data_IF_479236944267
#
_entry.id   IF_479236944267
#
_cell.length_a   1.000
_cell.length_b   1.000
_cell.length_c   1.000
_cell.angle_alpha   90.00
_cell.angle_beta   90.00
_cell.angle_gamma   90.00
#
_symmetry.space_group_name_H-M   'P 1'
#
loop_
_entity.id
_entity.type
_entity.pdbx_description
1 polymer ?
#
# COMPACT_ATOMS: atom_id res chain seq x y z
N UNK A 1 63.93 67.68 -51.74
CA UNK A 1 63.93 69.17 -52.07
C UNK A 1 61.87 69.51 -51.47
N UNK A 2 62.44 70.46 -50.99
CA UNK A 2 61.37 71.48 -51.07
C UNK A 2 60.45 70.71 -49.22
N UNK A 3 60.64 71.48 -48.21
CA UNK A 3 60.59 72.81 -47.59
C UNK A 3 58.78 73.38 -47.44
N UNK A 4 58.21 73.20 -46.01
CA UNK A 4 57.49 74.50 -46.11
C UNK A 4 57.52 74.14 -44.03
N UNK A 5 57.82 75.00 -43.21
CA UNK A 5 57.49 76.35 -42.36
C UNK A 5 56.02 76.67 -42.35
N UNK A 6 55.91 77.14 -41.16
CA UNK A 6 55.46 77.94 -40.24
C UNK A 6 54.06 77.46 -39.00
N UNK A 7 54.43 77.51 -38.19
CA UNK A 7 52.90 78.18 -37.01
C UNK A 7 52.45 79.09 -37.32
N UNK A 8 51.17 79.34 -36.69
CA UNK A 8 50.93 79.77 -35.36
C UNK A 8 50.06 79.32 -34.68
N UNK A 9 49.76 79.80 -33.23
CA UNK A 9 48.95 79.48 -32.28
C UNK A 9 47.21 80.08 -32.47
N UNK A 10 46.67 79.37 -32.07
CA UNK A 10 45.12 80.32 -31.30
C UNK A 10 44.46 79.86 -30.02
N UNK A 11 43.93 80.43 -29.20
CA UNK A 11 43.92 79.86 -27.78
C UNK A 11 42.10 79.88 -27.93
N UNK A 12 41.43 79.00 -26.73
CA UNK A 12 40.26 78.66 -26.59
C UNK A 12 40.43 77.70 -25.33
N UNK A 13 39.60 77.98 -23.90
CA UNK A 13 39.17 78.92 -23.73
C UNK A 13 37.85 77.95 -22.85
N UNK A 14 37.94 77.75 -21.73
CA UNK A 14 37.31 77.56 -20.64
C UNK A 14 35.62 76.34 -20.69
N UNK A 15 35.88 75.48 -20.08
CA UNK A 15 34.44 75.23 -19.35
C UNK A 15 34.91 74.50 -18.33
N UNK A 16 34.62 74.60 -17.15
CA UNK A 16 34.52 73.98 -15.98
C UNK A 16 33.18 72.85 -16.23
N UNK A 17 33.64 71.58 -15.73
CA UNK A 17 32.60 70.36 -15.08
C UNK A 17 32.72 69.68 -13.96
N UNK A 18 32.73 70.17 -12.67
CA UNK A 18 32.54 69.02 -11.74
C UNK A 18 31.91 68.06 -11.81
N UNK A 19 31.80 66.86 -11.11
CA UNK A 19 31.18 66.33 -10.23
C UNK A 19 30.58 64.77 -10.32
N UNK A 20 31.49 63.98 -10.98
CA UNK A 20 30.37 62.68 -11.16
C UNK A 20 31.59 61.32 -10.63
N UNK A 21 32.11 61.31 -9.34
CA UNK A 21 32.20 59.79 -9.17
C UNK A 21 32.43 59.44 -7.62
N UNK A 22 31.93 60.11 -6.66
CA UNK A 22 32.62 59.51 -5.63
C UNK A 22 31.79 57.88 -5.42
N UNK A 23 32.80 57.22 -5.46
CA UNK A 23 32.76 55.68 -5.07
C UNK A 23 32.18 55.03 -3.68
N UNK A 24 31.21 55.42 -3.61
CA UNK A 24 30.21 55.08 -2.36
C UNK A 24 30.84 53.37 -2.03
N UNK A 25 31.72 53.27 -1.71
CA UNK A 25 32.58 52.50 -0.80
C UNK A 25 30.90 51.64 -0.01
N UNK A 26 30.12 51.08 -0.91
CA UNK A 26 29.16 50.12 0.09
C UNK A 26 30.04 49.44 1.27
N UNK A 27 29.89 49.48 2.33
CA UNK A 27 30.05 48.34 3.35
C UNK A 27 30.00 47.02 3.24
N UNK A 28 30.70 46.22 3.18
CA UNK A 28 30.45 45.08 2.73
C UNK A 28 29.94 44.16 4.38
N UNK A 29 28.94 44.40 4.84
CA UNK A 29 28.85 44.07 5.97
C UNK A 29 28.91 42.73 6.01
N UNK A 30 29.91 41.87 6.37
CA UNK A 30 30.18 40.68 6.67
C UNK A 30 29.11 39.84 7.56
N UNK A 31 28.53 38.76 7.36
CA UNK A 31 27.75 37.80 8.06
C UNK A 31 27.90 37.80 9.36
N UNK A 32 27.22 38.07 10.28
CA UNK A 32 27.56 37.90 11.83
C UNK A 32 27.43 36.30 12.44
N UNK A 33 27.85 35.81 13.26
CA UNK A 33 28.03 34.50 13.58
C UNK A 33 26.69 33.98 14.59
N UNK A 34 25.98 34.88 14.81
CA UNK A 34 24.77 34.29 15.05
C UNK A 34 23.55 34.05 13.93
N UNK A 35 24.30 34.35 12.58
CA UNK A 35 23.49 34.43 11.73
C UNK A 35 23.71 33.02 11.32
N UNK A 36 24.82 32.19 10.98
CA UNK A 36 25.28 31.35 10.87
C UNK A 36 24.40 30.30 12.29
N UNK A 37 24.85 31.15 13.50
CA UNK A 37 24.15 29.62 14.42
C UNK A 37 22.86 29.22 14.96
N UNK A 38 22.11 30.40 14.60
CA UNK A 38 20.62 30.45 14.05
C UNK A 38 19.98 29.25 13.06
N UNK A 39 20.78 29.58 11.49
CA UNK A 39 20.81 28.02 10.69
C UNK A 39 20.94 27.40 11.52
N UNK A 40 22.51 26.67 11.32
CA UNK A 40 22.78 25.29 11.77
C UNK A 40 21.67 24.90 12.69
N UNK A 41 21.43 25.48 13.95
CA UNK A 41 20.19 25.10 15.10
C UNK A 41 18.90 24.60 14.64
N UNK A 42 18.81 25.54 13.22
CA UNK A 42 17.16 25.28 12.56
C UNK A 42 17.47 24.16 11.98
N UNK A 43 18.34 24.02 11.01
CA UNK A 43 18.83 22.65 10.05
C UNK A 43 18.83 21.75 11.09
N UNK A 44 19.75 21.43 12.61
CA UNK A 44 19.92 20.43 13.12
C UNK A 44 18.03 19.74 13.61
N UNK A 45 17.61 21.13 14.34
CA UNK A 45 16.02 20.55 14.72
C UNK A 45 15.30 20.06 13.33
N UNK A 46 15.29 20.40 12.39
CA UNK A 46 14.76 19.79 11.22
C UNK A 46 15.10 18.51 10.78
N UNK A 47 16.59 18.35 11.01
CA UNK A 47 17.35 17.00 10.39
C UNK A 47 16.93 16.26 11.64
N UNK A 48 16.21 16.03 12.34
CA UNK A 48 16.27 15.51 13.51
C UNK A 48 14.38 14.76 13.46
N UNK A 49 13.62 15.66 12.95
CA UNK A 49 12.37 15.37 12.52
C UNK A 49 11.88 14.62 11.57
N UNK A 50 12.99 15.12 10.53
CA UNK A 50 13.19 14.49 8.91
C UNK A 50 12.68 12.82 8.90
N UNK A 51 13.26 12.31 9.65
CA UNK A 51 13.73 11.15 9.57
C UNK A 51 12.45 9.91 10.44
N UNK A 52 11.63 10.20 10.78
CA UNK A 52 10.81 9.55 11.61
C UNK A 52 9.55 9.33 10.54
N UNK A 53 9.62 9.40 9.76
CA UNK A 53 8.21 8.81 9.29
C UNK A 53 7.76 8.45 7.54
N UNK A 54 8.60 7.49 7.41
CA UNK A 54 9.22 6.61 6.61
C UNK A 54 8.84 4.75 6.86
N UNK A 55 8.52 4.43 7.52
CA UNK A 55 8.64 3.18 8.61
C UNK A 55 6.89 2.59 8.48
N UNK A 56 6.34 2.86 8.89
CA UNK A 56 5.04 2.55 9.21
C UNK A 56 4.04 2.37 7.91
N UNK A 57 3.77 3.62 6.79
CA UNK A 57 2.77 3.25 5.68
C UNK A 57 2.94 2.10 5.27
N UNK A 58 4.33 1.87 4.66
CA UNK A 58 4.71 0.67 4.24
C UNK A 58 4.24 -0.63 4.19
N UNK A 59 4.26 -0.94 5.68
CA UNK A 59 3.87 -2.25 6.12
C UNK A 59 2.43 -2.55 5.94
N UNK A 60 1.49 -1.86 6.55
CA UNK A 60 -0.15 -2.03 6.77
C UNK A 60 -0.39 -1.95 4.82
N UNK A 61 0.28 -1.45 4.04
CA UNK A 61 -0.42 -1.09 2.49
C UNK A 61 0.64 -2.73 1.88
N UNK A 62 1.47 -3.60 2.90
CA UNK A 62 1.74 -4.53 2.02
C UNK A 62 1.04 -5.79 2.42
N UNK A 63 0.68 -5.37 3.87
CA UNK A 63 -0.70 -6.54 4.09
C UNK A 63 -1.77 -6.35 3.51
N UNK A 64 -2.09 -5.05 3.26
CA UNK A 64 -3.49 -5.22 2.25
C UNK A 64 -3.12 -6.08 1.40
N UNK A 65 -2.30 -5.62 0.50
CA UNK A 65 -1.79 -6.14 -1.03
C UNK A 65 -1.48 -7.67 -0.78
N UNK A 66 -0.89 -8.03 0.20
CA UNK A 66 -0.89 -9.66 0.49
C UNK A 66 -2.93 -10.63 0.51
N UNK A 67 -3.12 -9.56 1.03
CA UNK A 67 -4.96 -10.43 1.69
C UNK A 67 -5.24 -10.29 0.14
N UNK A 68 -5.39 -9.08 -0.86
CA UNK A 68 -5.76 -8.92 -2.18
C UNK A 68 -5.64 -10.02 -2.90
N UNK A 69 -4.49 -10.18 -2.83
CA UNK A 69 -3.55 -11.24 -3.72
C UNK A 69 -4.04 -12.71 -3.41
N UNK A 70 -3.78 -12.82 -2.10
CA UNK A 70 -4.58 -14.10 -1.42
C UNK A 70 -5.98 -14.09 -1.76
N UNK A 71 -7.37 -13.41 -1.88
CA UNK A 71 -8.97 -13.44 -2.71
C UNK A 71 -8.45 -13.86 -4.17
N UNK A 72 -7.76 -13.00 -4.82
CA UNK A 72 -7.06 -13.39 -6.22
C UNK A 72 -7.18 -14.87 -6.35
N UNK A 73 -6.19 -15.10 -5.55
CA UNK A 73 -5.70 -16.98 -5.97
C UNK A 73 -6.81 -17.73 -5.58
N UNK A 74 -7.79 -17.08 -4.35
CA UNK A 74 -8.94 -17.90 -4.21
C UNK A 74 -9.99 -18.25 -4.66
N UNK A 75 -10.45 -17.03 -5.31
CA UNK A 75 -10.98 -16.87 -6.60
C UNK A 75 -10.93 -18.06 -7.84
N UNK A 76 -9.45 -17.91 -7.79
CA UNK A 76 -9.15 -18.44 -9.40
C UNK A 76 -9.20 -19.93 -8.90
N UNK A 77 -8.99 -20.22 -7.99
CA UNK A 77 -8.88 -22.27 -7.19
C UNK A 77 -10.20 -22.12 -7.37
N UNK A 78 -11.47 -21.16 -6.58
CA UNK A 78 -13.06 -22.14 -7.07
C UNK A 78 -13.15 -21.69 -8.33
N UNK A 79 -12.34 -20.73 -9.52
CA UNK A 79 -12.72 -21.50 -10.57
C UNK A 79 -12.17 -22.62 -11.40
N UNK A 80 -11.11 -23.26 -10.88
CA UNK A 80 -10.41 -24.65 -10.96
C UNK A 80 -11.09 -25.45 -10.71
N UNK A 81 -11.56 -25.34 -9.57
CA UNK A 81 -12.22 -26.57 -8.60
C UNK A 81 -12.99 -26.75 -9.86
N UNK A 82 -14.69 -25.77 -9.98
CA UNK A 82 -15.52 -25.54 -11.06
C UNK A 82 -15.37 -26.25 -12.35
N UNK A 83 -14.02 -26.02 -13.36
CA UNK A 83 -13.80 -26.35 -14.31
C UNK A 83 -12.90 -28.24 -14.38
N UNK A 84 -12.21 -28.08 -13.23
CA UNK A 84 -11.54 -29.71 -13.20
C UNK A 84 -12.57 -30.41 -12.11
N UNK A 85 -13.28 -30.06 -11.32
CA UNK A 85 -14.27 -31.09 -10.66
C UNK A 85 -13.26 -31.44 -9.21
N UNK A 86 -12.18 -30.69 -9.27
CA UNK A 86 -11.06 -30.64 -7.91
C UNK A 86 -10.31 -29.63 -8.00
N UNK A 87 -9.76 -29.32 -6.09
CA UNK A 87 -8.62 -28.38 -6.30
C UNK A 87 -7.03 -28.88 -6.80
N UNK A 88 -6.64 -27.64 -7.26
CA UNK A 88 -5.04 -27.99 -7.62
C UNK A 88 -4.68 -29.54 -6.08
N UNK A 89 -3.73 -30.67 -6.54
CA UNK A 89 -2.92 -30.99 -5.26
C UNK A 89 -1.84 -29.90 -4.70
N UNK A 90 -1.15 -30.83 -3.31
CA UNK A 90 -0.31 -29.81 -3.39
C UNK A 90 0.72 -30.05 -3.92
N UNK A 91 1.37 -31.08 -4.99
CA UNK A 91 2.50 -31.14 -5.59
C UNK A 91 2.61 -30.35 -7.06
N UNK A 92 0.28 -29.70 -7.17
CA UNK A 92 0.47 -28.83 -8.58
C UNK A 92 0.55 -27.64 -8.12
N UNK A 93 0.35 -27.58 -6.82
CA UNK A 93 0.12 -25.81 -6.09
C UNK A 93 -0.60 -25.07 -6.79
N UNK A 94 -0.33 -23.72 -6.75
CA UNK A 94 -0.67 -21.89 -6.93
C UNK A 94 -0.15 -22.53 -8.62
N UNK A 95 0.85 -22.99 -9.35
CA UNK A 95 0.85 -23.12 -10.50
C UNK A 95 0.11 -23.51 -11.25
N UNK A 96 -0.66 -24.65 -10.75
CA UNK A 96 -1.67 -25.28 -11.86
C UNK A 96 -2.91 -24.14 -12.26
N UNK A 97 -2.68 -23.01 -11.26
CA UNK A 97 -3.84 -21.86 -11.70
C UNK A 97 -3.27 -20.98 -13.09
N UNK A 98 -2.10 -21.27 -13.83
CA UNK A 98 -1.38 -20.20 -14.38
C UNK A 98 -1.37 -21.16 -15.91
N UNK A 99 -1.76 -22.77 -15.77
CA UNK A 99 -1.93 -23.61 -17.10
C UNK A 99 -2.94 -23.18 -17.79
N UNK A 100 -1.72 -23.27 -18.91
CA UNK A 100 -3.30 -22.97 -20.52
C UNK A 100 -3.06 -24.23 -20.86
N UNK A 101 -4.43 -24.89 -20.87
CA UNK A 101 -4.54 -25.54 -21.75
C UNK A 101 -5.20 -25.66 -22.84
N UNK A 102 -5.50 -26.53 -23.94
CA UNK A 102 -6.15 -26.11 -25.09
C UNK A 102 -7.95 -26.20 -24.61
N UNK A 103 -8.10 -26.96 -23.61
CA UNK A 103 -9.59 -27.04 -23.37
C UNK A 103 -9.97 -25.69 -22.41
N UNK A 104 -8.90 -24.94 -21.07
CA UNK A 104 -9.55 -23.74 -20.81
C UNK A 104 -8.29 -22.77 -20.73
N UNK A 105 -8.58 -21.40 -20.55
CA UNK A 105 -7.97 -20.63 -20.20
C UNK A 105 -7.46 -20.55 -18.83
N UNK A 106 -5.95 -19.96 -18.73
CA UNK A 106 -5.26 -20.07 -17.22
C UNK A 106 -6.15 -19.33 -16.31
N UNK A 107 -6.74 -19.76 -15.04
CA UNK A 107 -7.41 -19.25 -14.43
C UNK A 107 -6.55 -17.94 -13.40
N UNK A 108 -5.22 -18.06 -13.70
CA UNK A 108 -4.27 -16.59 -13.04
C UNK A 108 -3.61 -16.39 -14.29
N UNK A 109 -3.21 -14.80 -14.42
CA UNK A 109 -2.03 -14.59 -15.55
C UNK A 109 -0.77 -14.68 -15.19
N UNK A 110 -0.73 -15.05 -13.71
CA UNK A 110 0.65 -15.09 -13.25
C UNK A 110 0.33 -15.26 -11.60
N UNK A 111 1.60 -16.03 -11.47
CA UNK A 111 1.39 -16.40 -9.64
C UNK A 111 1.82 -15.14 -9.26
N UNK A 112 1.64 -14.66 -8.49
CA UNK A 112 2.18 -13.36 -7.98
C UNK A 112 3.01 -13.21 -6.79
N UNK A 113 3.83 -12.69 -6.64
CA UNK A 113 4.74 -12.74 -4.98
C UNK A 113 4.43 -11.95 -3.88
N UNK A 114 4.49 -12.67 -2.64
CA UNK A 114 3.97 -11.25 -1.72
C UNK A 114 4.73 -9.79 -1.14
N UNK A 115 4.12 -9.48 -0.88
CA UNK A 115 5.27 -8.67 -0.74
C UNK A 115 6.51 -8.31 0.04
N UNK A 116 7.01 -9.59 0.30
CA UNK A 116 8.10 -8.90 1.17
C UNK A 116 9.15 -10.31 0.53
N UNK A 117 8.65 -10.79 -0.84
CA UNK A 117 9.20 -11.27 -1.94
C UNK A 117 9.07 -12.52 -1.76
N UNK A 118 8.42 -13.37 -1.21
CA UNK A 118 8.15 -15.00 -0.94
C UNK A 118 6.95 -15.68 -1.80
N UNK A 119 7.15 -16.40 -2.33
CA UNK A 119 5.93 -17.40 -2.95
C UNK A 119 4.71 -17.43 -1.83
N UNK A 120 3.33 -17.16 -2.06
CA UNK A 120 2.56 -17.60 -1.17
C UNK A 120 2.71 -19.31 -1.05
N UNK A 121 2.35 -19.74 0.06
CA UNK A 121 2.27 -21.24 0.34
C UNK A 121 0.81 -21.47 0.37
N UNK A 122 0.39 -22.75 -0.24
CA UNK A 122 -0.73 -24.11 -0.77
C UNK A 122 -0.63 -25.14 -0.22
N UNK A 123 -1.80 -25.16 0.88
CA UNK A 123 -2.36 -26.67 0.80
C UNK A 123 -3.84 -26.90 0.52
N UNK A 124 -3.85 -28.25 -0.19
CA UNK A 124 -5.15 -28.74 -0.66
C UNK A 124 -6.04 -28.49 0.68
N UNK A 125 -5.59 -29.99 1.35
CA UNK A 125 -6.74 -29.67 2.70
C UNK A 125 -6.03 -28.82 3.82
N UNK A 126 -7.37 -27.92 3.77
CA UNK A 126 -6.97 -27.01 5.02
C UNK A 126 -7.20 -27.34 6.43
N UNK A 127 -6.13 -26.95 7.55
CA UNK A 127 -5.63 -27.31 8.56
C UNK A 127 -6.54 -26.09 9.44
N UNK A 128 -7.09 -25.26 9.05
CA UNK A 128 -7.60 -23.62 9.32
C UNK A 128 -9.10 -24.10 9.54
N UNK A 129 -9.54 -25.16 9.14
CA UNK A 129 -11.20 -25.43 9.15
C UNK A 129 -12.02 -24.71 7.70
N UNK A 130 -11.53 -24.39 6.93
CA UNK A 130 -12.02 -23.81 5.87
C UNK A 130 -12.63 -24.62 5.20
N UNK A 131 -13.36 -24.36 4.09
CA UNK A 131 -14.36 -25.25 2.85
C UNK A 131 -13.35 -25.34 2.05
N UNK A 132 -12.46 -25.77 1.82
CA UNK A 132 -11.47 -25.59 0.53
C UNK A 132 -10.02 -25.65 0.91
N UNK A 133 -9.02 -25.34 0.44
CA UNK A 133 -7.65 -25.10 0.45
C UNK A 133 -7.31 -23.60 1.06
N UNK A 134 -6.07 -24.13 1.69
CA UNK A 134 -5.20 -22.89 2.36
C UNK A 134 -4.79 -22.19 1.84
N UNK A 135 -4.52 -20.88 1.93
CA UNK A 135 -3.43 -20.09 1.17
C UNK A 135 -2.97 -19.24 2.18
N UNK A 136 -1.61 -18.54 2.10
CA UNK A 136 -0.92 -17.66 2.84
C UNK A 136 0.27 -17.34 2.70
N UNK A 137 0.81 -16.29 2.92
CA UNK A 137 2.36 -15.70 3.25
C UNK A 137 2.57 -15.71 4.61
N UNK A 138 3.65 -15.78 4.97
CA UNK A 138 4.64 -15.82 6.01
C UNK A 138 4.98 -14.45 6.33
N UNK A 139 4.32 -13.78 6.12
CA UNK A 139 4.70 -11.96 6.24
C UNK A 139 5.64 -11.69 5.96
N UNK A 140 6.14 -10.87 6.97
CA UNK A 140 7.25 -10.24 6.60
C UNK A 140 9.21 -11.09 7.96
N UNK A 141 8.66 -11.55 8.19
CA UNK A 141 9.70 -12.49 9.06
C UNK A 141 9.90 -13.90 8.31
N UNK A 142 9.23 -14.26 7.37
CA UNK A 142 9.09 -15.01 6.23
C UNK A 142 9.13 -16.79 6.76
N UNK A 143 8.74 -16.55 7.93
CA UNK A 143 8.52 -18.02 9.18
C UNK A 143 6.88 -18.37 9.13
N UNK A 144 6.81 -19.52 8.97
CA UNK A 144 5.65 -20.48 9.09
C UNK A 144 4.90 -20.04 10.47
N UNK A 145 3.67 -19.72 11.07
CA UNK A 145 2.85 -19.86 12.40
C UNK A 145 3.56 -19.26 13.01
N UNK A 146 3.83 -17.78 12.37
CA UNK A 146 4.00 -16.32 13.18
C UNK A 146 3.14 -15.77 12.96
N UNK A 147 2.64 -14.44 14.01
CA UNK A 147 1.84 -13.17 14.21
C UNK A 147 1.55 -12.73 13.10
N UNK A 148 2.48 -12.93 12.54
CA UNK A 148 2.72 -12.07 10.96
C UNK A 148 2.22 -12.94 9.59
N UNK A 149 1.52 -13.82 9.84
CA UNK A 149 1.29 -14.80 8.53
C UNK A 149 -0.33 -14.29 8.31
N UNK A 150 -0.33 -14.15 6.95
CA UNK A 150 -1.59 -13.70 6.43
C UNK A 150 -2.02 -14.99 5.79
N UNK A 151 -3.18 -15.53 5.97
CA UNK A 151 -3.85 -16.91 5.71
C UNK A 151 -5.38 -15.84 5.23
N UNK A 152 -6.28 -16.97 4.38
CA UNK A 152 -7.59 -17.17 3.74
C UNK A 152 -8.28 -17.71 4.83
N UNK A 153 -7.95 -17.95 6.39
CA UNK A 153 -8.53 -18.41 7.30
C UNK A 153 -8.59 -17.10 8.76
N UNK A 154 -7.91 -15.89 7.99
CA UNK A 154 -7.75 -14.85 9.12
C UNK A 154 -9.52 -13.79 8.70
N UNK A 155 -10.69 -14.14 9.02
CA UNK A 155 -11.78 -13.87 9.43
C UNK A 155 -11.45 -12.21 10.06
N UNK A 156 -11.91 -11.18 9.67
CA UNK A 156 -11.52 -9.81 9.96
C UNK A 156 -12.35 -9.38 11.27
N UNK A 157 -12.45 -10.50 12.31
CA UNK A 157 -13.58 -10.35 13.52
C UNK A 157 -12.75 -10.14 14.77
N UNK A 158 -11.34 -9.85 14.48
CA UNK A 158 -10.46 -10.35 15.91
C UNK A 158 -9.26 -9.16 16.20
N UNK A 159 -9.53 -8.21 15.47
CA UNK A 159 -8.99 -6.43 15.60
C UNK A 159 -9.85 -5.67 16.25
N UNK A 160 -10.30 -6.02 17.60
CA UNK A 160 -11.20 -4.86 18.50
C UNK A 160 -10.56 -4.86 19.60
N UNK A 161 -9.25 -5.35 19.78
CA UNK A 161 -8.13 -5.31 21.27
C UNK A 161 -7.44 -4.49 21.23
N UNK A 162 -7.44 -3.24 21.30
CA UNK A 162 -6.33 -2.15 22.13
C UNK A 162 -6.15 -1.37 21.52
N UNK A 163 -6.28 0.15 21.95
CA UNK A 163 -6.08 1.38 22.75
C UNK A 163 -6.44 2.44 21.19
N UNK A 164 -7.43 3.27 22.29
CA UNK A 164 -7.59 4.67 20.77
C UNK A 164 -8.43 5.25 21.49
N UNK A 165 -8.52 5.42 22.55
CA UNK A 165 -9.19 6.96 23.34
C UNK A 165 -10.56 7.55 22.62
N UNK A 166 -11.87 7.60 23.79
CA UNK A 166 -13.07 7.72 22.72
C UNK A 166 -13.81 9.04 22.37
N UNK A 167 -14.77 8.81 21.52
CA UNK A 167 -15.40 10.18 21.42
C UNK A 167 -17.19 9.65 21.16
N UNK A 168 -17.53 9.21 22.30
CA UNK A 168 -19.19 9.60 22.40
C UNK A 168 -19.90 10.46 21.55
N UNK A 169 -20.25 10.22 20.49
CA UNK A 169 -21.77 11.34 19.88
C UNK A 169 -21.64 10.94 18.28
N UNK A 170 -23.08 10.50 18.33
CA UNK A 170 -23.59 10.94 17.09
C UNK A 170 -24.83 10.02 16.94
N UNK A 171 -26.07 10.43 17.21
CA UNK A 171 -27.90 9.63 17.45
C UNK A 171 -27.87 9.45 15.99
N UNK A 172 -28.82 8.51 15.55
CA UNK A 172 -29.51 8.41 14.70
C UNK A 172 -29.61 6.63 14.31
N UNK A 173 -30.75 6.15 14.57
CA UNK A 173 -31.83 6.74 14.08
C UNK A 173 -32.44 5.86 12.41
N UNK A 174 -32.81 4.95 12.10
CA UNK A 174 -33.07 3.93 11.15
C UNK A 174 -34.18 3.12 11.34
N UNK A 175 -35.57 3.08 10.71
CA UNK A 175 -36.84 2.55 10.94
C UNK A 175 -36.88 1.76 9.54
N UNK A 176 -37.97 0.48 9.64
CA UNK A 176 -38.49 -0.28 8.59
C UNK A 176 -37.70 -1.35 8.74
N UNK A 177 -38.41 -2.36 8.55
CA UNK A 177 -39.81 -2.30 7.80
C UNK A 177 -39.34 -4.48 7.60
N UNK A 178 -40.77 -5.19 8.18
CA UNK A 178 -41.85 -5.71 7.04
C UNK A 178 -41.52 -6.95 6.36
N UNK A 179 -42.50 -7.83 6.45
CA UNK A 179 -42.39 -9.16 5.76
C UNK A 179 -42.35 -10.56 6.43
N UNK A 180 -43.89 -11.14 6.62
CA UNK A 180 -44.68 -12.01 5.92
C UNK A 180 -44.24 -13.59 5.52
N UNK A 181 -45.13 -14.32 5.89
CA UNK A 181 -45.87 -14.98 5.16
C UNK A 181 -44.14 -16.53 5.06
N UNK A 182 -44.48 -17.50 5.56
CA UNK A 182 -45.85 -18.96 4.97
C UNK A 182 -45.14 -19.93 4.02
N UNK A 183 -45.60 -21.50 4.42
CA UNK A 183 -44.79 -22.08 4.01
C UNK A 183 -44.95 -23.65 5.30
N UNK A 184 -46.11 -24.34 4.72
CA UNK A 184 -46.46 -25.70 5.19
C UNK A 184 -45.08 -26.82 4.38
N UNK A 185 -45.07 -27.95 5.29
CA UNK A 185 -44.39 -29.30 4.84
C UNK A 185 -44.92 -30.28 5.31
N UNK A 186 -45.58 -30.65 4.31
CA UNK A 186 -46.00 -32.17 4.38
C UNK A 186 -45.21 -33.14 4.26
N UNK A 187 -45.13 -34.20 4.85
CA UNK A 187 -44.63 -35.80 4.42
C UNK A 187 -43.74 -36.45 5.71
N UNK A 188 -43.28 -37.41 5.79
CA UNK A 188 -44.28 -38.64 5.29
C UNK A 188 -43.60 -39.56 6.62
N UNK A 189 -43.84 -39.91 7.03
CA UNK A 189 -43.48 -40.94 8.14
C UNK A 189 -43.79 -42.59 7.76
N UNK A 190 -43.19 -43.41 6.85
CA UNK A 190 -43.03 -44.94 7.05
C UNK A 190 -43.55 -45.58 7.51
N UNK A 191 -43.87 -46.83 7.84
CA UNK A 191 -44.44 -47.23 8.57
C UNK A 191 -43.71 -48.58 9.37
N UNK A 192 -44.03 -49.57 9.66
CA UNK A 192 -43.54 -50.74 10.18
C UNK A 192 -43.95 -51.08 11.68
N UNK A 193 -44.62 -52.22 12.08
CA UNK A 193 -45.04 -53.48 11.57
C UNK A 193 -44.90 -54.28 12.85
N UNK A 194 -46.30 -54.40 13.91
CA UNK A 194 -46.11 -55.38 14.60
C UNK A 194 -47.49 -56.34 15.36
N UNK A 195 -47.73 -57.05 15.30
CA UNK A 195 -49.02 -57.16 15.97
C UNK A 195 -50.13 -58.52 14.94
N UNK A 196 -50.00 -59.64 15.36
CA UNK A 196 -50.58 -60.89 15.75
C UNK A 196 -51.98 -60.95 16.17
N UNK A 197 -52.05 -62.13 15.85
CA UNK A 197 -53.28 -63.17 16.29
C UNK A 197 -54.50 -63.04 15.60
N UNK A 198 -55.31 -64.57 15.47
CA UNK A 198 -56.14 -64.58 15.28
C UNK A 198 -56.44 -66.49 13.88
#
# INVERSE_FOLDING_TARGET
MCYFRASPAHQGGSRTMNSWRERSRQAQRGFTLIELMLVIVILGILAGVAVTNLTGVGEDARKTRAKTDIQAIQTALGMYEVTMGRYPSDDEGIQALVEKTDEHRSFLPQVPTDPWGQPYNYREESENGLEGPDVWSNGKDKQEGTEDDIGNWLSESDETTGTGTGTTGGTGGGTGGGGTSGGGGTGGGTGGGGGTGG
#
